data_IF_724051430656
#
_entry.id   IF_724051430656
#
_cell.length_a   1.000
_cell.length_b   1.000
_cell.length_c   1.000
_cell.angle_alpha   90.00
_cell.angle_beta   90.00
_cell.angle_gamma   90.00
#
_symmetry.space_group_name_H-M   'P 1'
#
loop_
_entity.id
_entity.type
_entity.pdbx_description
1 polymer ?
#
# COMPACT_ATOMS: atom_id res chain seq x y z
N UNK A 1 -2.91 4.78 25.56
CA UNK A 1 -3.26 4.83 24.45
C UNK A 1 -2.75 3.87 23.83
N UNK A 2 -4.26 3.04 22.87
CA UNK A 2 -3.87 1.89 22.51
C UNK A 2 -3.01 1.97 20.79
N UNK A 3 -2.22 1.09 20.23
CA UNK A 3 -1.42 1.34 19.50
C UNK A 3 -2.39 -0.12 19.09
N UNK A 4 -2.65 0.47 17.70
CA UNK A 4 -3.51 -0.38 16.85
C UNK A 4 -2.53 -0.91 15.90
N UNK A 5 -2.94 -1.80 14.44
CA UNK A 5 -2.40 -2.80 14.04
C UNK A 5 -2.20 -1.68 12.49
N UNK A 6 -1.01 -1.30 12.32
CA UNK A 6 -0.92 -0.22 11.09
C UNK A 6 -0.31 -1.13 9.45
N UNK A 7 -1.29 -1.05 8.67
CA UNK A 7 -0.73 -1.65 7.54
C UNK A 7 0.41 -0.69 6.39
N UNK A 8 1.03 -1.24 5.84
CA UNK A 8 2.09 0.00 5.12
C UNK A 8 2.42 -0.87 3.87
N UNK A 9 1.17 0.04 3.00
CA UNK A 9 1.58 -0.42 1.50
C UNK A 9 2.52 0.52 0.65
N UNK A 10 3.44 -0.66 -0.18
CA UNK A 10 4.29 0.21 -1.00
C UNK A 10 3.62 0.12 -2.97
N UNK A 11 3.45 1.19 -3.33
CA UNK A 11 2.64 1.23 -4.17
C UNK A 11 4.06 2.10 -5.38
N UNK A 12 3.76 1.41 -6.66
CA UNK A 12 4.41 2.14 -8.05
C UNK A 12 3.24 2.81 -8.58
N UNK A 13 3.27 3.94 -8.76
CA UNK A 13 2.46 5.21 -9.40
C UNK A 13 2.57 5.95 -10.84
N UNK A 14 1.87 5.57 -11.68
CA UNK A 14 2.46 6.26 -13.07
C UNK A 14 2.91 7.42 -12.63
N UNK A 15 4.37 7.98 -13.54
CA UNK A 15 4.77 9.47 -13.13
C UNK A 15 5.58 9.47 -14.28
N UNK A 16 5.16 10.32 -15.07
CA UNK A 16 5.95 10.83 -16.63
C UNK A 16 6.81 11.39 -16.46
N UNK A 17 7.01 12.61 -15.12
CA UNK A 17 8.12 12.62 -14.75
C UNK A 17 9.79 12.09 -14.36
N UNK A 18 9.30 10.11 -14.78
CA UNK A 18 10.19 9.75 -13.41
C UNK A 18 11.09 8.89 -15.09
N UNK A 19 11.64 8.70 -15.68
CA UNK A 19 12.57 7.75 -16.70
C UNK A 19 11.47 6.55 -16.44
N UNK A 20 11.47 6.19 -15.94
CA UNK A 20 10.71 4.84 -15.59
C UNK A 20 9.51 4.71 -15.67
N UNK A 21 8.70 5.80 -15.96
CA UNK A 21 7.15 6.10 -15.62
C UNK A 21 6.61 6.25 -14.67
N UNK A 22 7.22 5.59 -13.44
CA UNK A 22 6.53 5.60 -12.67
C UNK A 22 7.47 5.99 -11.27
N UNK A 23 6.82 6.31 -10.08
CA UNK A 23 7.44 6.73 -9.20
C UNK A 23 6.95 5.42 -7.75
N UNK A 24 7.83 5.32 -6.52
CA UNK A 24 7.50 4.55 -5.77
C UNK A 24 6.74 5.04 -4.20
N UNK A 25 5.92 4.74 -3.83
CA UNK A 25 4.92 5.42 -2.55
C UNK A 25 4.72 4.67 -1.66
N UNK A 26 5.10 5.12 -0.18
CA UNK A 26 4.33 4.29 0.76
C UNK A 26 3.41 4.95 1.48
N UNK A 27 2.44 4.07 1.78
CA UNK A 27 1.02 4.91 2.43
C UNK A 27 0.71 3.63 3.62
N UNK A 28 0.06 4.41 4.40
CA UNK A 28 -0.09 3.80 5.59
C UNK A 28 -1.61 3.50 5.85
N UNK A 29 -1.98 2.80 6.25
CA UNK A 29 -3.80 2.06 6.54
C UNK A 29 -4.04 1.84 7.71
N UNK A 30 -5.02 1.71 8.47
CA UNK A 30 -5.31 1.52 9.71
C UNK A 30 -6.16 0.20 9.67
N UNK A 31 -7.12 -0.01 8.33
CA UNK A 31 -7.88 -0.96 8.17
C UNK A 31 -7.60 -1.68 7.04
N UNK A 32 -7.85 -2.99 6.59
CA UNK A 32 -7.69 -3.39 5.41
C UNK A 32 -8.44 -2.93 4.69
N UNK A 33 -9.83 -2.11 4.90
CA UNK A 33 -11.01 -1.65 4.16
C UNK A 33 -10.60 -0.40 3.53
N UNK A 34 -10.07 0.28 4.27
CA UNK A 34 -9.46 1.43 3.64
C UNK A 34 -7.99 1.17 2.96
N UNK A 35 -7.22 0.00 2.77
CA UNK A 35 -6.42 0.09 2.36
C UNK A 35 -6.78 -0.38 0.70
N UNK A 36 -7.59 -1.20 0.99
CA UNK A 36 -8.26 -1.80 -0.24
C UNK A 36 -9.04 -0.94 -1.40
N UNK A 37 -9.84 -0.09 -0.34
CA UNK A 37 -10.49 1.21 -1.07
C UNK A 37 -9.59 1.96 -1.76
N UNK A 38 -8.45 2.13 -1.00
CA UNK A 38 -7.10 3.35 -1.67
C UNK A 38 -6.66 2.45 -3.31
N UNK A 39 -6.52 1.41 -3.35
CA UNK A 39 -5.83 0.79 -4.16
C UNK A 39 -7.51 0.54 -5.79
N UNK A 40 -8.40 0.61 -5.35
CA UNK A 40 -9.72 0.46 -6.35
C UNK A 40 -9.70 2.03 -6.81
N UNK A 41 -9.89 2.65 -6.01
CA UNK A 41 -9.76 4.41 -6.07
C UNK A 41 -8.42 4.50 -6.76
N UNK A 42 -7.61 3.98 -7.09
CA UNK A 42 -5.95 4.91 -7.56
C UNK A 42 -5.57 3.64 -8.92
N UNK A 43 -6.76 2.55 -9.38
CA UNK A 43 -6.59 1.55 -9.80
C UNK A 43 -6.03 1.85 -11.19
N UNK A 44 -6.47 2.51 -11.95
CA UNK A 44 -5.05 3.15 -13.13
C UNK A 44 -4.15 3.77 -12.84
N UNK A 45 -3.97 4.42 -11.90
CA UNK A 45 -2.70 4.91 -11.61
C UNK A 45 -1.66 4.17 -10.66
N UNK A 46 -2.05 3.04 -10.57
CA UNK A 46 -1.41 2.25 -9.85
C UNK A 46 -0.30 1.27 -11.48
N UNK A 47 1.26 1.33 -11.33
CA UNK A 47 1.73 0.76 -12.61
C UNK A 47 2.07 -0.29 -11.83
N UNK A 48 1.43 -1.51 -12.94
CA UNK A 48 1.88 -3.19 -12.13
C UNK A 48 0.56 -3.47 -11.28
N UNK A 49 1.16 -4.63 -10.72
CA UNK A 49 0.23 -5.36 -9.65
C UNK A 49 0.48 -5.01 -8.07
N UNK A 50 -0.27 -5.16 -7.52
CA UNK A 50 -0.16 -5.10 -5.92
C UNK A 50 -0.75 -6.10 -5.28
N UNK A 51 0.46 -7.11 -5.07
CA UNK A 51 0.12 -8.23 -4.55
C UNK A 51 -0.15 -8.78 -2.52
N UNK A 52 0.89 -7.69 -2.33
CA UNK A 52 0.82 -7.83 -0.57
C UNK A 52 1.27 -6.54 0.03
N UNK A 53 0.79 -6.36 1.06
CA UNK A 53 0.81 -5.59 2.68
C UNK A 53 2.03 -6.14 3.46
N UNK A 54 2.69 -4.84 4.04
CA UNK A 54 3.20 -5.26 5.62
C UNK A 54 1.64 -4.83 6.27
N UNK A 55 2.14 -5.44 7.12
CA UNK A 55 1.20 -5.23 8.83
C UNK A 55 2.52 -4.85 10.39
N UNK A 56 2.23 -3.64 10.95
CA UNK A 56 2.80 -3.67 11.77
C UNK A 56 2.03 -3.87 13.03
N UNK A 57 2.38 -4.61 13.95
CA UNK A 57 0.99 -5.23 15.18
C UNK A 57 2.01 -5.61 16.26
N UNK A 58 2.26 -4.40 17.19
CA UNK A 58 3.01 -4.28 18.15
C UNK A 58 4.86 -4.68 18.07
N UNK A 59 5.31 -4.09 17.26
CA UNK A 59 6.72 -4.61 16.97
C UNK A 59 6.98 -5.50 15.75
N UNK A 60 5.89 -6.48 15.52
CA UNK A 60 5.65 -7.63 14.42
C UNK A 60 5.79 -7.14 13.44
N UNK A 61 6.57 -7.69 12.48
CA UNK A 61 5.91 -7.68 10.93
C UNK A 61 5.13 -8.47 10.58
N UNK A 62 4.65 -8.44 9.61
CA UNK A 62 4.25 -9.42 8.98
C UNK A 62 3.43 -8.85 7.62
N UNK A 63 3.31 -10.08 6.62
CA UNK A 63 3.20 -9.94 5.15
C UNK A 63 1.56 -10.79 4.83
N UNK A 64 0.67 -9.69 4.76
CA UNK A 64 -0.51 -9.97 4.08
C UNK A 64 -0.29 -10.00 2.54
N UNK A 65 -1.51 -10.93 2.42
CA UNK A 65 -1.73 -10.77 0.39
C UNK A 65 -3.43 -10.22 0.05
N UNK A 66 -3.12 -9.53 -1.12
CA UNK A 66 -3.81 -9.16 -1.33
C UNK A 66 -5.00 -9.28 -2.23
N UNK A 67 -6.31 -9.99 -2.28
CA UNK A 67 -7.23 -10.46 -2.68
C UNK A 67 -8.01 -10.06 -4.02
#
# INVERSE_FOLDING_TARGET
>A
MKVGVIMILRIMLKDERFKKGYRQVTKEFKTYSDLTNYLQFNKDRIYGQVKKYTVLDKGKIKVGAIK
#
